data_IF_550011460240
#
_entry.id   IF_550011460240
#
_cell.length_a   1.000
_cell.length_b   1.000
_cell.length_c   1.000
_cell.angle_alpha   90.00
_cell.angle_beta   90.00
_cell.angle_gamma   90.00
#
_symmetry.space_group_name_H-M   'P 1'
#
loop_
_entity.id
_entity.type
_entity.pdbx_description
1 polymer ?
#
# COMPACT_ATOMS: atom_id res chain seq x y z
N UNK A 1 -0.13 -26.72 0.05
CA UNK A 1 0.56 -26.05 -0.36
C UNK A 1 0.66 -26.74 -2.02
N UNK A 2 0.47 -26.27 -2.96
CA UNK A 2 0.05 -27.18 -4.41
C UNK A 2 1.04 -26.82 -4.93
N UNK A 3 1.67 -28.02 -5.50
CA UNK A 3 2.79 -27.93 -6.23
C UNK A 3 2.93 -27.29 -7.21
N UNK A 4 3.97 -26.79 -7.89
CA UNK A 4 3.93 -25.98 -9.17
C UNK A 4 4.12 -26.83 -10.54
N UNK A 5 4.06 -27.71 -10.53
CA UNK A 5 4.05 -28.72 -11.55
C UNK A 5 2.34 -30.10 -11.53
N UNK A 6 1.64 -29.42 -10.76
CA UNK A 6 0.67 -29.73 -10.87
C UNK A 6 -0.61 -29.19 -11.34
N UNK A 7 -0.21 -27.61 -12.09
CA UNK A 7 -1.06 -26.43 -12.92
C UNK A 7 -1.04 -27.55 -14.05
N UNK A 8 -1.78 -28.02 -14.79
CA UNK A 8 -1.93 -28.06 -15.79
C UNK A 8 -3.53 -27.10 -16.53
N UNK A 9 -3.00 -26.90 -17.56
CA UNK A 9 -4.35 -25.71 -18.04
C UNK A 9 -5.02 -27.05 -19.54
N UNK A 10 -4.42 -28.41 -19.38
CA UNK A 10 -4.87 -29.43 -20.74
C UNK A 10 -5.89 -29.73 -20.22
N UNK A 11 -7.13 -29.58 -21.36
CA UNK A 11 -8.41 -30.11 -21.23
C UNK A 11 -9.60 -28.93 -20.48
N UNK A 12 -9.22 -27.70 -19.90
CA UNK A 12 -9.73 -27.09 -19.16
C UNK A 12 -10.55 -25.86 -19.81
N UNK A 13 -11.85 -25.29 -19.51
CA UNK A 13 -12.41 -24.27 -19.95
C UNK A 13 -11.37 -23.31 -19.48
N UNK A 14 -11.81 -21.90 -20.17
CA UNK A 14 -11.32 -20.76 -19.37
C UNK A 14 -11.58 -20.06 -18.45
N UNK A 15 -12.67 -20.65 -17.89
CA UNK A 15 -13.57 -20.88 -16.55
C UNK A 15 -13.18 -21.39 -15.81
N UNK A 16 -12.59 -22.43 -16.07
CA UNK A 16 -11.88 -23.62 -14.78
C UNK A 16 -10.36 -22.89 -14.78
N UNK A 17 -9.72 -22.72 -15.66
CA UNK A 17 -8.60 -22.00 -15.26
C UNK A 17 -8.78 -20.66 -14.72
N UNK A 18 -9.74 -19.99 -14.87
CA UNK A 18 -9.87 -18.69 -13.87
C UNK A 18 -9.94 -19.37 -12.46
N UNK A 19 -10.91 -19.97 -12.01
CA UNK A 19 -11.40 -20.55 -10.89
C UNK A 19 -10.15 -20.87 -10.14
N UNK A 20 -9.44 -21.90 -10.81
CA UNK A 20 -8.25 -22.62 -10.38
C UNK A 20 -6.64 -21.52 -10.14
N UNK A 21 -6.73 -20.28 -10.80
CA UNK A 21 -6.39 -19.03 -10.22
C UNK A 21 -6.64 -18.52 -9.52
N UNK A 22 -7.59 -18.10 -9.51
CA UNK A 22 -8.52 -17.74 -7.85
C UNK A 22 -8.49 -18.07 -7.06
N UNK A 23 -8.51 -19.55 -7.07
CA UNK A 23 -7.60 -19.81 -5.79
C UNK A 23 -6.38 -20.69 -5.12
N UNK A 24 -5.53 -20.45 -6.16
CA UNK A 24 -3.83 -19.96 -6.17
C UNK A 24 -3.46 -18.90 -5.07
N UNK A 25 -3.51 -19.27 -4.07
CA UNK A 25 -2.88 -18.21 -3.02
C UNK A 25 -1.67 -17.91 -3.11
N UNK A 26 -0.79 -18.86 -4.17
CA UNK A 26 0.39 -18.49 -4.38
C UNK A 26 0.41 -17.46 -5.11
N UNK A 27 -0.26 -16.74 -6.45
CA UNK A 27 -0.15 -16.20 -7.28
C UNK A 27 -0.45 -14.91 -6.56
N UNK A 28 -1.59 -14.90 -5.99
CA UNK A 28 -1.71 -13.50 -5.25
C UNK A 28 -1.05 -12.57 -4.51
N UNK A 29 0.09 -14.05 -3.76
CA UNK A 29 1.02 -13.13 -2.80
C UNK A 29 2.19 -13.00 -3.14
N UNK A 30 2.62 -13.36 -4.69
CA UNK A 30 3.71 -13.27 -5.10
C UNK A 30 3.16 -11.51 -5.77
N UNK A 31 1.92 -11.05 -6.25
CA UNK A 31 1.98 -9.90 -7.03
C UNK A 31 1.79 -9.15 -5.88
N UNK A 32 1.22 -9.68 -4.20
CA UNK A 32 1.25 -8.79 -3.48
C UNK A 32 2.98 -8.35 -2.54
N UNK A 33 3.61 -9.29 -2.77
CA UNK A 33 4.95 -9.05 -2.34
C UNK A 33 5.98 -8.32 -3.69
N UNK A 34 5.55 -8.55 -4.71
CA UNK A 34 5.80 -7.66 -6.01
C UNK A 34 5.52 -5.93 -5.83
N UNK A 35 4.37 -6.15 -5.48
CA UNK A 35 3.79 -4.51 -5.40
C UNK A 35 4.33 -3.81 -3.94
N UNK A 36 4.23 -4.66 -2.95
CA UNK A 36 5.53 -4.19 -1.81
C UNK A 36 6.84 -3.87 -2.26
N UNK A 37 7.78 -4.72 -3.02
CA UNK A 37 8.87 -4.44 -3.77
C UNK A 37 8.56 -2.60 -4.57
N UNK A 38 7.78 -2.64 -5.81
CA UNK A 38 7.83 -1.57 -6.16
C UNK A 38 7.34 -0.37 -5.57
N UNK A 39 6.87 -0.32 -4.10
CA UNK A 39 6.47 0.21 -3.23
C UNK A 39 7.35 0.67 -2.51
N UNK A 40 8.50 -0.07 -2.16
CA UNK A 40 9.56 0.10 -1.09
C UNK A 40 10.79 1.32 -1.95
N UNK A 41 10.87 0.44 -3.83
CA UNK A 41 11.56 1.56 -4.61
C UNK A 41 11.07 3.10 -4.67
N UNK A 42 9.65 2.79 -4.76
CA UNK A 42 8.89 4.19 -4.64
C UNK A 42 9.20 5.05 -3.35
N UNK A 43 9.35 4.31 -2.70
CA UNK A 43 9.29 5.17 -1.03
C UNK A 43 10.85 5.88 -1.16
N UNK A 44 11.87 4.70 -1.43
CA UNK A 44 13.28 5.66 -1.88
C UNK A 44 13.66 6.52 -2.71
N UNK A 45 13.18 6.28 -3.81
CA UNK A 45 12.29 7.75 -4.85
C UNK A 45 11.90 8.91 -4.29
N UNK A 46 11.14 8.64 -3.14
CA UNK A 46 9.84 9.78 -2.75
C UNK A 46 11.44 10.55 -1.46
N UNK A 47 11.82 9.70 -1.07
CA UNK A 47 12.73 10.07 -0.08
C UNK A 47 13.94 10.53 0.04
N UNK A 48 15.01 9.97 -1.20
CA UNK A 48 15.87 10.46 -1.54
C UNK A 48 16.81 11.90 -0.99
N UNK A 49 16.00 12.71 -0.33
CA UNK A 49 16.88 13.89 0.39
C UNK A 49 16.25 13.84 1.55
N UNK A 50 15.67 13.36 2.20
CA UNK A 50 14.97 12.99 3.19
C UNK A 50 16.21 11.83 4.47
N UNK A 51 15.36 11.52 5.88
CA UNK A 51 16.08 10.48 6.18
C UNK A 51 15.09 9.65 6.08
N UNK A 52 15.31 8.43 5.04
CA UNK A 52 14.49 7.43 4.83
C UNK A 52 14.37 6.50 6.38
N UNK A 53 13.07 5.38 6.08
CA UNK A 53 12.36 5.13 7.01
C UNK A 53 11.45 5.87 8.11
N UNK A 54 11.16 7.16 7.92
CA UNK A 54 10.63 8.05 8.96
C UNK A 54 9.09 8.48 8.03
N UNK A 55 8.28 8.20 8.48
CA UNK A 55 7.05 9.49 7.48
C UNK A 55 5.77 9.73 8.52
N UNK A 56 5.25 10.59 8.18
CA UNK A 56 4.08 11.31 8.42
C UNK A 56 3.10 11.07 7.23
N UNK A 57 1.63 11.16 7.69
CA UNK A 57 0.84 10.39 7.08
C UNK A 57 -0.24 10.97 7.47
N UNK A 58 -1.23 11.84 6.52
CA UNK A 58 -2.25 12.44 6.74
C UNK A 58 -3.53 11.35 6.30
N UNK A 59 -5.03 11.34 6.89
CA UNK A 59 -6.04 11.05 5.79
C UNK A 59 -7.14 11.42 6.16
N UNK A 60 -8.12 12.01 4.87
CA UNK A 60 -9.34 12.36 5.27
C UNK A 60 -10.25 11.54 4.22
N UNK A 61 -11.44 12.31 4.93
CA UNK A 61 -12.85 11.62 4.75
C UNK A 61 -12.62 9.84 5.31
N UNK A 62 -11.65 9.57 6.59
CA UNK A 62 -11.49 8.76 6.98
C UNK A 62 -13.04 7.73 7.40
N UNK A 63 -13.67 6.38 7.70
CA UNK A 63 -14.86 5.77 7.64
C UNK A 63 -16.10 6.21 7.46
N UNK A 64 -17.10 5.97 8.21
CA UNK A 64 -18.17 6.25 7.82
C UNK A 64 -18.57 7.85 8.58
N UNK A 65 -17.90 8.49 9.51
CA UNK A 65 -17.71 9.49 9.63
C UNK A 65 -17.15 10.75 8.91
N UNK A 66 -16.26 10.23 8.27
CA UNK A 66 -15.62 11.31 7.42
C UNK A 66 -15.04 12.27 7.70
N UNK A 67 -13.90 11.32 9.06
CA UNK A 67 -13.21 12.34 9.76
C UNK A 67 -11.89 12.05 9.01
N UNK A 68 -10.74 13.51 9.61
CA UNK A 68 -9.50 13.30 9.23
C UNK A 68 -8.92 13.32 10.47
N UNK A 69 -7.24 12.07 9.81
CA UNK A 69 -6.24 12.33 11.32
C UNK A 69 -5.05 12.63 10.56
N UNK A 70 -4.44 12.16 11.38
CA UNK A 70 -2.68 12.00 11.00
C UNK A 70 -2.04 11.03 12.06
N UNK A 71 -0.85 10.55 11.40
CA UNK A 71 0.30 10.01 12.22
C UNK A 71 2.12 9.60 12.32
N UNK A 72 1.95 9.93 12.51
CA UNK A 72 3.66 9.87 12.69
C UNK A 72 4.17 8.09 12.60
N UNK A 73 4.86 7.67 12.21
CA UNK A 73 5.40 6.76 12.31
C UNK A 73 6.76 5.75 11.17
N UNK A 74 7.40 4.73 11.84
CA UNK A 74 8.42 4.43 10.86
C UNK A 74 8.51 2.95 10.18
N UNK A 75 8.96 2.57 9.03
CA UNK A 75 8.37 1.93 7.95
C UNK A 75 9.87 2.12 6.81
N UNK A 76 10.28 0.88 6.78
CA UNK A 76 11.46 0.72 6.10
C UNK A 76 11.16 0.21 4.56
N UNK A 77 10.02 -0.91 4.54
CA UNK A 77 9.41 -1.41 3.32
C UNK A 77 7.87 -1.01 3.10
N UNK A 78 7.57 -1.25 2.11
CA UNK A 78 6.21 -0.91 1.44
C UNK A 78 5.25 -1.53 2.05
N UNK A 79 5.35 -3.01 2.54
CA UNK A 79 4.51 -3.63 3.14
C UNK A 79 4.26 -3.25 4.96
N UNK A 80 5.61 -2.65 5.60
CA UNK A 80 5.66 -1.74 6.75
C UNK A 80 4.13 -0.74 6.83
N UNK A 81 4.89 -0.12 5.81
CA UNK A 81 4.07 1.30 5.47
C UNK A 81 2.96 1.00 5.34
N UNK A 82 2.24 0.26 4.24
CA UNK A 82 1.07 -0.17 3.96
C UNK A 82 -0.03 -1.05 5.64
N UNK A 83 1.06 -1.64 6.41
CA UNK A 83 0.59 -2.11 7.62
C UNK A 83 0.78 -1.04 8.72
N UNK A 84 1.08 0.09 8.33
CA UNK A 84 0.64 1.22 9.48
C UNK A 84 -0.10 2.14 9.25
N UNK A 85 -0.98 2.24 8.29
CA UNK A 85 -1.86 3.23 7.60
C UNK A 85 -2.89 2.68 7.41
N UNK A 86 -2.76 1.34 6.89
CA UNK A 86 -4.34 0.69 5.77
C UNK A 86 -4.91 0.14 7.31
N UNK A 87 -6.52 0.39 7.20
CA UNK A 87 -7.18 -0.50 8.36
C UNK A 87 -7.19 -2.34 7.97
N UNK A 88 -6.97 -2.45 8.99
CA UNK A 88 -7.07 -4.45 9.58
C UNK A 88 -8.22 -4.43 9.04
N UNK A 89 -8.84 -4.74 7.39
CA UNK A 89 -9.80 -5.01 7.05
C UNK A 89 -9.71 -5.26 5.67
N UNK A 90 -9.91 -6.81 4.74
CA UNK A 90 -10.33 -6.84 3.73
C UNK A 90 -10.65 -5.16 2.86
N UNK A 91 -9.79 -4.80 1.82
CA UNK A 91 -9.49 -3.39 1.14
C UNK A 91 -9.05 -3.29 -0.05
N UNK A 92 -9.19 -2.84 -1.23
CA UNK A 92 -8.51 -2.79 -1.88
C UNK A 92 -7.98 -1.07 -2.32
N UNK A 93 -7.04 -0.69 -2.52
CA UNK A 93 -6.05 0.15 -2.98
C UNK A 93 -5.60 0.90 -4.32
N UNK A 94 -5.50 1.89 -4.52
CA UNK A 94 -4.64 2.35 -5.87
C UNK A 94 -3.46 3.33 -4.88
N UNK A 95 -2.23 3.54 -5.46
CA UNK A 95 -1.07 4.07 -5.40
C UNK A 95 -0.76 4.86 -6.26
N UNK A 96 -0.42 6.57 -5.42
CA UNK A 96 0.08 7.51 -6.85
C UNK A 96 1.29 7.98 -6.48
N UNK A 97 1.96 8.21 -7.25
CA UNK A 97 3.15 9.50 -7.03
C UNK A 97 2.55 10.66 -7.57
N UNK A 98 2.52 11.63 -7.15
CA UNK A 98 1.64 12.87 -7.97
C UNK A 98 2.79 13.22 -9.15
N UNK A 99 2.38 14.05 -9.95
CA UNK A 99 3.49 14.50 -11.11
C UNK A 99 4.04 15.47 -11.00
N UNK A 100 3.99 16.29 -10.05
CA UNK A 100 5.05 17.56 -9.71
C UNK A 100 6.21 16.53 -8.50
N UNK A 101 7.34 16.57 -9.66
CA UNK A 101 7.98 15.66 -8.23
C UNK A 101 8.59 17.00 -6.93
N UNK A 102 8.51 17.87 -6.90
CA UNK A 102 8.67 18.86 -6.05
C UNK A 102 8.14 18.73 -4.89
N UNK A 103 6.91 18.32 -4.99
CA UNK A 103 6.53 17.55 -3.84
C UNK A 103 6.65 15.81 -3.24
N UNK A 104 7.86 15.41 -2.28
CA UNK A 104 7.89 13.84 -2.07
C UNK A 104 7.06 13.26 -0.96
N UNK A 105 6.04 13.14 -2.18
CA UNK A 105 4.95 12.14 -1.43
C UNK A 105 4.40 11.54 -2.06
N UNK A 106 3.70 9.85 -1.30
CA UNK A 106 2.58 9.15 -1.56
C UNK A 106 1.76 9.44 -1.76
N UNK A 107 0.26 8.82 -2.34
CA UNK A 107 -1.02 9.49 -2.25
C UNK A 107 -1.17 7.93 -2.17
N UNK A 108 -2.49 7.37 -1.61
CA UNK A 108 -2.95 6.07 -1.65
C UNK A 108 -4.84 6.20 -1.50
N UNK A 109 -4.92 6.20 -2.32
CA UNK A 109 -6.83 6.09 -2.36
C UNK A 109 -7.25 4.47 -2.19
N UNK A 110 -8.23 4.49 -0.79
CA UNK A 110 -8.25 3.24 0.02
C UNK A 110 -9.82 2.96 -0.11
N UNK A 111 -10.39 1.23 -0.65
CA UNK A 111 -11.64 1.20 -0.83
C UNK A 111 -12.07 0.00 0.37
N UNK A 112 -12.78 -0.26 0.78
CA UNK A 112 -13.52 -0.80 1.67
C UNK A 112 -14.95 -1.11 2.00
N UNK A 113 -15.29 -2.07 2.58
CA UNK A 113 -17.20 -2.13 2.53
C UNK A 113 -17.51 -1.05 3.22
N UNK A 114 -16.98 -0.12 4.15
CA UNK A 114 -17.62 1.06 4.71
C UNK A 114 -16.96 2.47 4.05
N UNK A 115 -16.14 2.09 2.76
CA UNK A 115 -15.89 3.43 2.30
C UNK A 115 -15.76 2.67 0.49
N UNK A 116 -16.97 2.32 -0.04
CA UNK A 116 -16.89 1.30 -1.07
C UNK A 116 -16.43 2.48 -2.26
N UNK A 117 -16.91 3.43 -1.98
CA UNK A 117 -16.26 4.56 -3.02
C UNK A 117 -15.53 5.62 -3.41
N UNK A 118 -14.32 5.05 -2.56
CA UNK A 118 -12.69 5.05 -2.37
C UNK A 118 -12.99 6.84 -1.75
N UNK A 119 -13.49 7.43 -1.38
CA UNK A 119 -13.42 8.48 -0.37
C UNK A 119 -12.31 8.70 0.33
N UNK A 120 -11.89 7.72 0.95
CA UNK A 120 -10.56 7.76 1.70
C UNK A 120 -9.24 7.91 0.94
N UNK A 121 -8.80 9.35 1.12
CA UNK A 121 -7.11 9.17 0.55
C UNK A 121 -6.39 9.60 1.81
N UNK A 122 -5.15 8.82 1.76
CA UNK A 122 -3.90 9.03 2.52
C UNK A 122 -3.12 9.56 1.70
N UNK A 123 -2.26 11.10 2.42
CA UNK A 123 -0.99 11.19 1.77
C UNK A 123 0.38 11.69 2.84
N UNK A 124 1.18 10.77 2.34
CA UNK A 124 2.42 10.27 2.92
C UNK A 124 3.69 11.09 2.62
N UNK A 125 4.40 11.82 3.45
CA UNK A 125 5.89 12.41 3.24
C UNK A 125 6.73 12.06 4.12
N UNK A 126 7.72 12.20 3.28
CA UNK A 126 9.01 11.71 4.29
C UNK A 126 9.51 13.05 5.72
N UNK A 127 9.38 12.65 6.29
CA UNK A 127 9.42 13.15 7.70
C UNK A 127 11.31 14.33 7.42
N UNK A 128 11.04 15.79 7.70
CA UNK A 128 12.19 15.98 7.64
C UNK A 128 13.38 15.84 9.37
N UNK A 129 14.30 16.46 9.15
CA UNK A 129 15.22 15.86 10.26
C UNK A 129 14.48 16.73 12.05
N UNK A 130 13.96 17.94 11.79
CA UNK A 130 13.56 18.60 12.58
C UNK A 130 12.27 17.95 12.90
N UNK A 131 10.65 17.26 12.56
CA UNK A 131 10.06 16.76 12.21
C UNK A 131 10.59 15.46 13.44
N UNK A 132 11.48 14.65 12.69
CA UNK A 132 12.14 13.22 13.53
C UNK A 132 13.10 13.63 15.15
N UNK A 133 13.69 14.93 14.70
CA UNK A 133 14.65 15.49 16.38
C UNK A 133 12.95 15.51 17.54
N UNK A 134 11.95 16.54 16.97
CA UNK A 134 10.97 16.63 17.59
C UNK A 134 10.15 15.46 18.13
N UNK A 135 10.04 14.66 17.37
CA UNK A 135 9.33 13.50 17.67
C UNK A 135 9.94 12.20 18.20
N UNK A 136 11.01 11.95 18.08
CA UNK A 136 11.73 10.48 18.27
C UNK A 136 13.13 11.03 18.62
N UNK A 137 12.97 12.04 19.38
CA UNK A 137 14.68 12.50 19.84
C UNK A 137 14.41 12.41 21.79
#
# INVERSE_FOLDING_TARGET
MTNPEDFSVEGKTEDEVFQDVLRDGGLFNHEFDYLCDALTEMMENVAHRFHFGYWYCEVSNFGWRSQGGHKYFKADTGKELLQQILPKTPCTYKIFRPKDRRTPKIMIQNYHHDSPVGKEWYHIWPMTVEQIEERYG
#
